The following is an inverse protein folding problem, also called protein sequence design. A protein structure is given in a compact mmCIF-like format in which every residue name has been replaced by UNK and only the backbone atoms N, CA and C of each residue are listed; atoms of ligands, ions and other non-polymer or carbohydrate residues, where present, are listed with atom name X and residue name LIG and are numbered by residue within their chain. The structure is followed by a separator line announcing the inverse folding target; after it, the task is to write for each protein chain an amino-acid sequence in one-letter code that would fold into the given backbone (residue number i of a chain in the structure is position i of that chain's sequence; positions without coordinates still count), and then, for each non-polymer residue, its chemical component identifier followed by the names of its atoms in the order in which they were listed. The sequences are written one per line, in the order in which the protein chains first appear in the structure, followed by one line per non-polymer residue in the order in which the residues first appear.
data_IF_283240413003
#
_entry.id   IF_283240413003
#
_cell.length_a   1.000
_cell.length_b   1.000
_cell.length_c   1.000
_cell.angle_alpha   90.00
_cell.angle_beta   90.00
_cell.angle_gamma   90.00
#
_symmetry.space_group_name_H-M   'P 1'
#
loop_
_entity.id
_entity.type
_entity.pdbx_description
1 polymer ?
#
# COMPACT_ATOMS: atom_id res chain seq x y z
N UNK A 1 3.14 42.80 -32.58
CA UNK A 1 3.12 41.64 -32.60
C UNK A 1 4.10 41.48 -31.46
N UNK A 2 3.49 40.84 -30.23
CA UNK A 2 4.50 40.45 -29.07
C UNK A 2 5.33 39.22 -29.53
N UNK A 3 6.50 39.03 -29.43
CA UNK A 3 7.88 38.09 -29.95
C UNK A 3 7.40 36.53 -28.94
N UNK A 4 6.31 35.69 -29.20
CA UNK A 4 6.53 34.07 -28.05
C UNK A 4 7.38 33.55 -27.91
N UNK A 5 7.90 33.82 -27.13
CA UNK A 5 9.78 32.78 -26.41
C UNK A 5 9.99 31.52 -26.70
N UNK A 6 10.84 31.06 -27.58
CA UNK A 6 10.64 29.39 -27.84
C UNK A 6 10.66 28.67 -26.82
N UNK A 7 9.56 27.65 -26.51
CA UNK A 7 9.35 26.65 -25.06
C UNK A 7 10.47 25.77 -25.49
N UNK A 8 11.74 25.69 -24.55
CA UNK A 8 12.70 24.82 -24.63
C UNK A 8 12.02 23.40 -23.91
N UNK A 9 11.56 22.74 -24.51
CA UNK A 9 11.22 21.32 -23.96
C UNK A 9 12.35 20.39 -23.63
N UNK A 10 12.79 20.88 -22.15
CA UNK A 10 13.91 20.20 -21.38
C UNK A 10 13.82 18.89 -21.39
N UNK A 11 14.41 17.71 -22.00
CA UNK A 11 13.75 16.36 -21.73
C UNK A 11 14.31 15.72 -20.37
N UNK A 12 14.03 15.88 -19.29
CA UNK A 12 15.09 15.14 -18.26
C UNK A 12 14.22 13.87 -18.27
N UNK A 13 15.67 12.72 -17.92
CA UNK A 13 15.07 11.32 -17.25
C UNK A 13 15.49 11.33 -16.07
N UNK A 14 14.63 10.75 -15.03
CA UNK A 14 14.37 10.41 -14.37
C UNK A 14 15.00 8.58 -13.71
N UNK A 15 15.41 8.20 -12.95
CA UNK A 15 15.28 6.78 -12.55
C UNK A 15 15.01 6.63 -11.27
N UNK A 16 14.24 5.55 -10.97
CA UNK A 16 13.43 5.53 -9.79
C UNK A 16 13.97 3.59 -9.26
N UNK A 17 14.83 3.67 -8.18
CA UNK A 17 14.99 1.94 -8.05
C UNK A 17 14.06 1.56 -6.76
N UNK A 18 12.94 0.73 -6.84
CA UNK A 18 12.02 0.47 -5.94
C UNK A 18 12.39 -1.07 -5.37
N UNK A 19 13.01 -1.15 -4.02
CA UNK A 19 12.97 -2.91 -3.81
C UNK A 19 12.00 -3.46 -3.66
N UNK A 20 11.99 -4.23 -4.31
CA UNK A 20 10.94 -5.73 -4.32
C UNK A 20 11.08 -6.79 -2.89
N UNK A 21 9.65 -6.59 -2.67
CA UNK A 21 9.16 -7.96 -1.17
C UNK A 21 8.83 -9.34 -2.00
N UNK A 22 9.46 -10.31 -1.08
CA UNK A 22 8.94 -11.65 -1.36
C UNK A 22 7.09 -11.82 -1.72
N UNK A 23 6.77 -13.45 -2.73
CA UNK A 23 5.77 -13.49 -2.55
C UNK A 23 5.53 -14.36 -1.09
N UNK A 24 3.62 -14.14 -0.76
CA UNK A 24 3.72 -15.04 -0.03
C UNK A 24 3.94 -16.67 0.04
N UNK A 25 4.13 -17.27 1.45
CA UNK A 25 4.78 -18.66 1.40
C UNK A 25 3.83 -19.07 1.03
N UNK A 26 4.22 -20.33 0.39
CA UNK A 26 3.45 -21.47 -0.31
C UNK A 26 2.55 -21.85 1.17
N UNK A 27 1.36 -22.16 0.60
CA UNK A 27 0.29 -22.64 1.39
C UNK A 27 -0.20 -21.26 2.81
N UNK A 28 0.25 -20.18 2.29
CA UNK A 28 0.12 -19.43 3.62
C UNK A 28 -1.24 -19.38 4.10
N UNK A 29 -1.78 -19.60 5.39
CA UNK A 29 -3.12 -19.24 5.82
C UNK A 29 -3.01 -18.04 6.76
N UNK A 30 -4.28 -17.08 6.49
CA UNK A 30 -4.05 -15.88 7.23
C UNK A 30 -4.95 -16.40 8.40
N UNK A 31 -4.84 -15.95 9.26
CA UNK A 31 -6.24 -16.07 11.09
C UNK A 31 -6.94 -14.99 11.17
N UNK A 32 -6.93 -14.15 10.25
CA UNK A 32 -7.72 -13.17 10.42
C UNK A 32 -8.67 -13.36 9.52
N UNK A 33 -10.08 -13.21 9.39
CA UNK A 33 -10.89 -13.36 8.66
C UNK A 33 -11.64 -11.94 8.01
N UNK A 34 -11.14 -10.42 8.22
CA UNK A 34 -11.78 -9.39 7.85
C UNK A 34 -10.34 -8.52 7.72
N UNK A 35 -10.19 -7.71 6.36
CA UNK A 35 -9.18 -6.87 6.46
C UNK A 35 -9.17 -5.78 7.76
N UNK A 36 -10.13 -5.72 7.98
CA UNK A 36 -10.41 -4.64 9.70
C UNK A 36 -9.66 -5.42 10.72
N UNK A 37 -9.92 -7.08 10.95
CA UNK A 37 -9.28 -7.47 12.10
C UNK A 37 -7.96 -7.20 11.37
N UNK A 38 -7.57 -7.62 10.69
CA UNK A 38 -5.88 -7.95 10.08
C UNK A 38 -4.95 -6.63 10.68
N UNK A 39 -5.57 -5.54 9.87
CA UNK A 39 -4.99 -3.82 9.76
C UNK A 39 -4.81 -3.90 11.43
N UNK A 40 -6.24 -3.65 12.52
CA UNK A 40 -6.12 -3.48 13.78
C UNK A 40 -5.11 -4.53 14.55
N UNK A 41 -5.11 -5.78 14.30
CA UNK A 41 -4.17 -6.37 14.61
C UNK A 41 -2.29 -5.59 14.76
N UNK A 42 -2.13 -5.72 13.28
CA UNK A 42 -1.13 -4.08 13.15
C UNK A 42 -1.00 -3.82 13.67
N UNK A 43 -1.75 -2.47 13.78
CA UNK A 43 -2.18 -1.48 14.74
C UNK A 43 -1.45 -1.41 15.92
N UNK A 44 -2.21 -2.40 17.00
CA UNK A 44 -2.36 -2.82 18.34
C UNK A 44 -0.90 -3.40 18.42
N UNK A 45 -0.31 -3.82 17.73
CA UNK A 45 0.94 -5.43 17.68
C UNK A 45 2.29 -4.89 17.82
N UNK A 46 2.36 -4.31 16.60
CA UNK A 46 3.46 -3.47 15.83
C UNK A 46 3.93 -1.85 15.85
N UNK A 47 4.68 -1.66 15.78
CA UNK A 47 5.29 -0.03 15.76
C UNK A 47 6.97 -0.06 14.68
N UNK A 48 6.64 0.63 13.88
CA UNK A 48 7.72 0.55 12.76
C UNK A 48 9.07 1.35 13.82
N UNK A 49 10.34 0.94 13.51
CA UNK A 49 11.67 1.68 14.10
C UNK A 49 11.78 2.94 14.03
N UNK A 50 11.22 3.46 12.63
CA UNK A 50 11.43 4.87 12.53
C UNK A 50 9.81 5.07 11.39
N UNK A 51 9.64 6.07 11.82
CA UNK A 51 8.70 7.08 10.79
C UNK A 51 8.29 6.50 9.31
N UNK A 52 7.30 5.98 8.96
CA UNK A 52 6.94 5.29 7.83
C UNK A 52 6.59 6.59 6.62
N UNK A 53 7.01 6.85 5.65
CA UNK A 53 6.22 7.77 4.65
C UNK A 53 4.72 7.37 3.76
N UNK A 54 5.11 6.19 3.73
CA UNK A 54 3.93 5.51 2.43
C UNK A 54 3.58 4.06 3.15
N UNK A 55 2.55 3.94 3.24
CA UNK A 55 2.16 2.71 3.49
C UNK A 55 1.81 1.90 2.10
N UNK A 56 2.01 0.71 1.40
CA UNK A 56 1.28 0.26 0.30
C UNK A 56 0.52 -1.09 0.81
N UNK A 57 -0.71 -1.36 0.28
CA UNK A 57 -1.35 -2.56 0.03
C UNK A 57 -1.51 -2.83 -1.26
N UNK A 58 -0.57 -4.19 -1.68
CA UNK A 58 -0.64 -4.53 -3.01
C UNK A 58 -1.63 -6.02 -2.74
N UNK A 59 -1.77 -6.69 -3.65
CA UNK A 59 -2.68 -7.48 -3.92
C UNK A 59 -1.85 -8.65 -4.99
N UNK A 60 -1.49 -9.63 -4.68
CA UNK A 60 -1.75 -11.18 -5.23
C UNK A 60 -2.70 -11.68 -5.41
N UNK A 61 -2.82 -12.16 -6.67
CA UNK A 61 -3.84 -12.89 -7.56
C UNK A 61 -3.14 -14.51 -7.59
N UNK A 62 -3.78 -15.20 -7.05
CA UNK A 62 -3.75 -16.74 -7.18
C UNK A 62 -4.74 -17.20 -8.42
N UNK A 63 -4.79 -18.47 -8.42
CA UNK A 63 -5.63 -19.12 -9.68
C UNK A 63 -6.97 -18.94 -9.45
N UNK A 64 -7.01 -19.29 -7.57
CA UNK A 64 -8.61 -18.70 -6.99
C UNK A 64 -8.48 -18.01 -5.63
N UNK A 65 -7.50 -17.01 -5.49
CA UNK A 65 -7.28 -16.15 -4.13
C UNK A 65 -6.89 -15.02 -4.00
N UNK A 66 -7.10 -14.22 -3.37
CA UNK A 66 -6.42 -13.02 -3.56
C UNK A 66 -5.73 -12.91 -2.14
N UNK A 67 -4.33 -12.64 -2.22
CA UNK A 67 -3.74 -12.66 -0.88
C UNK A 67 -3.24 -10.77 -1.21
N UNK A 68 -3.67 -10.10 0.03
CA UNK A 68 -3.23 -8.87 0.28
C UNK A 68 -1.60 -8.81 1.23
N UNK A 69 -1.04 -8.04 0.81
CA UNK A 69 0.00 -7.71 1.53
C UNK A 69 0.38 -5.70 1.88
N UNK A 70 0.94 -5.81 3.15
CA UNK A 70 1.22 -4.41 3.39
C UNK A 70 2.52 -4.41 3.66
N UNK A 71 2.97 -2.88 2.84
CA UNK A 71 4.72 -2.81 3.17
C UNK A 71 4.52 -1.76 3.64
N UNK A 72 5.98 -0.77 4.51
CA UNK A 72 5.61 0.53 4.41
C UNK A 72 7.16 0.79 3.55
N UNK A 73 7.25 2.30 2.74
CA UNK A 73 8.22 2.40 1.99
C UNK A 73 8.63 4.06 2.43
N UNK A 74 9.92 4.57 2.52
CA UNK A 74 10.65 5.89 2.32
C UNK A 74 11.19 6.16 1.26
N UNK A 75 10.71 6.82 0.43
CA UNK A 75 11.68 7.50 -0.38
C UNK A 75 12.86 8.58 -0.58
N UNK A 76 14.14 8.37 -1.05
CA UNK A 76 14.82 8.94 -0.77
C UNK A 76 15.37 10.10 -2.33
N UNK A 77 15.72 11.17 -2.25
CA UNK A 77 16.14 12.28 -3.44
C UNK A 77 17.82 11.72 -2.99
N UNK A 78 18.41 10.97 -4.06
CA UNK A 78 19.69 10.40 -4.07
C UNK A 78 20.58 11.80 -4.97
N UNK A 79 19.76 12.34 -5.64
CA UNK A 79 20.17 13.40 -6.94
C UNK A 79 18.81 13.92 -7.38
N UNK A 80 18.62 14.82 -7.84
CA UNK A 80 18.16 15.65 -9.33
C UNK A 80 17.57 14.65 -10.12
N UNK A 81 17.76 14.00 -10.69
CA UNK A 81 17.80 12.80 -11.43
C UNK A 81 17.72 11.38 -10.41
N UNK A 82 17.48 10.91 -9.69
CA UNK A 82 17.55 9.71 -9.20
C UNK A 82 16.85 9.72 -7.60
N UNK A 83 15.79 8.50 -7.81
CA UNK A 83 15.33 8.22 -6.35
C UNK A 83 15.33 7.11 -6.13
N UNK A 84 15.01 6.90 -4.63
CA UNK A 84 15.18 5.25 -4.42
C UNK A 84 14.41 5.36 -3.35
N UNK A 85 13.49 4.38 -3.28
CA UNK A 85 12.19 3.86 -2.57
C UNK A 85 12.66 2.39 -2.20
N UNK A 86 12.92 2.85 -0.61
CA UNK A 86 13.41 1.31 -0.03
C UNK A 86 11.91 0.79 0.99
N UNK A 87 11.94 -0.29 1.10
CA UNK A 87 11.11 -0.69 2.21
C UNK A 87 11.99 -1.11 3.44
N UNK A 88 11.09 -0.03 4.74
CA UNK A 88 11.85 -0.03 5.85
C UNK A 88 10.87 -0.52 7.07
N UNK A 89 9.73 -0.99 6.52
CA UNK A 89 8.53 -1.49 7.41
C UNK A 89 8.17 -2.72 6.52
N UNK A 90 7.97 -4.01 7.09
CA UNK A 90 7.40 -5.40 7.15
C UNK A 90 6.80 -5.51 8.07
N UNK A 91 5.60 -5.71 8.29
CA UNK A 91 4.77 -6.18 9.57
C UNK A 91 5.16 -7.53 10.29
N UNK A 92 4.62 -7.99 11.07
CA UNK A 92 5.38 -10.02 10.86
C UNK A 92 3.87 -10.41 10.37
N UNK A 93 3.24 -10.09 10.46
CA UNK A 93 1.68 -10.06 9.76
C UNK A 93 1.47 -9.75 8.38
N UNK A 94 2.50 -9.41 7.85
CA UNK A 94 2.47 -8.25 5.92
C UNK A 94 1.39 -9.43 5.27
N UNK A 95 1.01 -10.80 5.50
CA UNK A 95 -0.06 -10.97 4.48
C UNK A 95 -1.32 -10.93 5.23
N UNK A 96 -2.23 -10.90 4.20
CA UNK A 96 -3.34 -11.40 4.15
C UNK A 96 -4.41 -12.12 3.34
N UNK A 97 -4.83 -13.84 3.34
CA UNK A 97 -5.84 -14.43 2.22
C UNK A 97 -6.71 -13.77 2.36
N UNK A 98 -7.60 -13.28 1.66
CA UNK A 98 -9.20 -12.97 1.46
C UNK A 98 -9.75 -14.17 1.58
N UNK A 99 -10.84 -14.18 2.21
CA UNK A 99 -11.23 -15.60 2.34
C UNK A 99 -11.96 -15.84 1.30
N UNK A 100 -12.62 -16.96 0.24
CA UNK A 100 -13.01 -17.49 -0.37
C UNK A 100 -14.52 -17.01 -0.27
N UNK A 101 -15.53 -17.03 0.92
CA UNK A 101 -16.41 -16.15 0.60
C UNK A 101 -16.54 -14.79 0.70
N UNK A 102 -15.53 -14.35 0.81
CA UNK A 102 -15.74 -12.72 0.75
C UNK A 102 -16.02 -12.27 -0.56
N UNK A 103 -15.07 -13.08 -1.45
CA UNK A 103 -15.32 -13.12 -3.21
C UNK A 103 -15.75 -14.04 -4.04
N UNK A 104 -16.16 -15.09 -3.74
CA UNK A 104 -17.13 -16.40 -4.69
C UNK A 104 -17.71 -15.39 -5.03
N UNK A 105 -17.84 -15.75 -6.63
CA UNK A 105 -18.44 -15.37 -7.60
C UNK A 105 -18.81 -13.66 -7.79
N UNK A 106 -17.65 -13.07 -7.38
CA UNK A 106 -17.31 -11.49 -7.71
C UNK A 106 -16.75 -11.80 -9.11
N UNK A 107 -16.71 -10.05 -9.54
CA UNK A 107 -15.65 -10.32 -10.65
C UNK A 107 -14.41 -9.43 -9.73
N UNK A 108 -13.54 -9.46 -10.53
CA UNK A 108 -12.49 -8.78 -9.69
C UNK A 108 -12.35 -7.30 -9.96
N UNK A 109 -12.98 -6.60 -10.10
CA UNK A 109 -13.77 -5.20 -10.48
C UNK A 109 -13.97 -5.03 -9.02
N UNK A 110 -15.43 -5.63 -8.69
CA UNK A 110 -16.14 -5.83 -7.48
C UNK A 110 -15.63 -6.56 -6.26
N UNK A 111 -14.36 -7.27 -6.49
CA UNK A 111 -13.37 -7.71 -5.29
C UNK A 111 -12.41 -6.75 -5.01
N UNK A 112 -12.04 -5.54 -5.95
CA UNK A 112 -11.39 -3.98 -5.64
C UNK A 112 -11.97 -3.62 -5.17
N UNK A 113 -12.99 -3.22 -5.49
CA UNK A 113 -13.97 -1.79 -5.00
C UNK A 113 -14.44 -2.71 -3.19
N UNK A 114 -14.81 -3.91 -2.90
CA UNK A 114 -14.90 -4.27 -1.58
C UNK A 114 -13.79 -3.80 -0.84
N UNK A 115 -13.00 -4.25 -1.53
CA UNK A 115 -11.24 -4.11 -0.50
C UNK A 115 -11.08 -3.00 -0.44
N UNK A 116 -11.62 -2.47 -1.42
CA UNK A 116 -11.71 -0.72 -0.89
C UNK A 116 -12.40 0.11 0.23
N UNK A 117 -13.54 -0.98 0.14
CA UNK A 117 -14.53 -0.07 1.08
C UNK A 117 -14.29 -0.30 2.51
N UNK A 118 -13.80 -2.12 2.72
CA UNK A 118 -13.15 -2.33 3.90
C UNK A 118 -11.60 -1.56 4.27
N UNK A 119 -11.11 -1.05 3.36
CA UNK A 119 -9.66 -0.14 3.63
C UNK A 119 -10.55 1.19 4.04
N UNK A 120 -11.10 1.87 3.59
CA UNK A 120 -11.82 2.94 3.61
C UNK A 120 -12.45 2.96 5.44
N UNK A 121 -13.10 1.61 5.54
CA UNK A 121 -13.88 1.67 7.14
C UNK A 121 -12.98 1.34 8.31
N UNK A 122 -11.44 1.06 8.05
CA UNK A 122 -10.26 0.62 8.64
C UNK A 122 -9.71 2.46 8.85
N UNK A 123 -9.43 2.97 7.84
CA UNK A 123 -9.05 4.49 7.96
C UNK A 123 -9.88 5.45 8.32
N UNK A 124 -11.08 5.34 8.49
CA UNK A 124 -12.34 6.13 9.33
C UNK A 124 -12.34 5.80 10.85
N UNK A 125 -11.77 4.33 11.28
CA UNK A 125 -11.73 3.90 12.17
C UNK A 125 -11.29 4.67 13.09
N UNK A 126 -11.71 4.61 14.92
CA UNK A 126 -10.50 5.07 15.65
C UNK A 126 -9.17 4.63 15.94
N UNK A 127 -9.44 2.72 15.40
CA UNK A 127 -8.47 2.45 15.43
C UNK A 127 -6.77 2.98 14.48
N UNK A 128 -7.51 3.44 13.38
CA UNK A 128 -6.93 3.72 12.54
C UNK A 128 -6.71 5.47 13.10
N UNK A 129 -6.83 6.02 13.66
CA UNK A 129 -6.53 7.40 14.25
C UNK A 129 -5.65 7.26 15.32
N UNK A 130 -5.56 6.43 16.38
CA UNK A 130 -4.54 6.09 17.25
C UNK A 130 -3.79 5.37 16.94
N UNK A 131 -2.94 5.29 15.25
CA UNK A 131 -2.12 3.80 15.60
C UNK A 131 -1.34 4.78 14.57
N UNK A 132 0.16 3.77 14.38
CA UNK A 132 1.36 4.65 13.83
C UNK A 132 0.91 5.17 12.53
N UNK A 133 -0.21 4.40 11.93
CA UNK A 133 -0.46 4.30 10.52
C UNK A 133 -0.73 6.24 10.13
N UNK A 134 -0.68 7.13 11.23
CA UNK A 134 -1.22 7.93 10.84
C UNK A 134 -0.33 8.85 10.73
N UNK A 135 0.87 8.72 10.93
CA UNK A 135 2.34 9.04 11.31
C UNK A 135 3.17 9.36 9.78
N UNK A 136 2.40 8.51 8.62
CA UNK A 136 2.82 8.17 7.65
C UNK A 136 2.32 9.46 6.24
N UNK A 137 2.46 9.67 5.47
CA UNK A 137 2.44 10.88 4.32
C UNK A 137 1.17 10.50 3.65
N UNK A 138 1.39 9.07 3.11
CA UNK A 138 -0.23 8.25 2.51
C UNK A 138 -0.13 7.04 2.46
N UNK A 139 -1.30 6.24 2.42
CA UNK A 139 -1.69 4.81 2.05
C UNK A 139 -2.26 4.79 0.38
N UNK A 140 -1.02 3.88 -0.09
CA UNK A 140 -1.75 3.47 -1.48
C UNK A 140 -2.18 1.82 -1.44
N UNK A 141 -2.60 1.91 -3.02
CA UNK A 141 -3.24 0.40 -3.37
C UNK A 141 -2.48 0.42 -4.59
N UNK A 142 -2.21 -0.99 -4.71
CA UNK A 142 -2.15 -0.94 -6.38
C UNK A 142 -2.86 -1.22 -7.34
N UNK A 143 -3.89 -1.08 -7.20
CA UNK A 143 -5.22 -0.68 -8.01
C UNK A 143 -5.85 0.16 -8.01
N UNK A 144 -6.03 0.95 -6.75
CA UNK A 144 -6.83 2.50 -6.87
C UNK A 144 -5.91 3.63 -6.76
N UNK A 145 -4.48 3.39 -6.50
CA UNK A 145 -3.26 3.94 -5.87
C UNK A 145 -3.80 4.85 -4.62
N UNK A 146 -3.64 5.97 -4.20
CA UNK A 146 -3.64 6.91 -3.01
C UNK A 146 -5.22 6.53 -2.57
N UNK A 147 -5.11 6.11 -1.37
CA UNK A 147 -6.17 5.99 -0.63
C UNK A 147 -6.49 6.62 0.63
N UNK A 148 -5.28 7.00 1.59
CA UNK A 148 -5.50 8.41 2.13
C UNK A 148 -4.08 9.10 1.82
N UNK A 149 -4.10 10.13 2.98
CA UNK A 149 -3.40 11.22 3.17
C UNK A 149 -3.18 11.91 4.03
N UNK A 150 -2.15 12.21 5.12
CA UNK A 150 -1.86 12.71 5.58
C UNK A 150 -2.13 14.52 5.04
N UNK A 151 -3.16 15.42 6.28
CA UNK A 151 -3.50 16.88 6.05
C UNK A 151 -2.33 17.34 6.17
#
# INVERSE_FOLDING_TARGET
MKDEEPIEVIHGSFTVEEDDFEPPPPEFISRFKTVNEWLSFIADNEKPKKTIMNYDINVFEGEDDYTLALTGTNTYEISNTYQRIKIEYTPNQMYFNLPKSEHKGLTKEQVFEHLTDQLNKFISSAKFKNSFFTEAKSITTGWKGKIWSSK
#
